data_IF_693015566580
#
_entry.id   IF_693015566580
#
_cell.length_a   1.000
_cell.length_b   1.000
_cell.length_c   1.000
_cell.angle_alpha   90.00
_cell.angle_beta   90.00
_cell.angle_gamma   90.00
#
_symmetry.space_group_name_H-M   'P 1'
#
loop_
_entity.id
_entity.type
_entity.pdbx_description
1 polymer ?
#
# COMPACT_ATOMS: atom_id res chain seq x y z
N UNK A 1 -4.84 -4.63 -48.60
CA UNK A 1 -3.78 -5.16 -48.56
C UNK A 1 -3.78 -5.85 -46.95
N UNK A 2 -3.39 -7.04 -46.63
CA UNK A 2 -3.74 -7.60 -45.29
C UNK A 2 -1.76 -7.22 -44.54
N UNK A 3 -1.61 -6.31 -43.75
CA UNK A 3 -0.40 -6.17 -42.96
C UNK A 3 -1.03 -7.19 -41.59
N UNK A 4 -1.02 -8.12 -41.23
CA UNK A 4 -0.18 -8.97 -39.81
C UNK A 4 1.23 -8.27 -39.31
N UNK A 5 0.92 -7.73 -38.22
CA UNK A 5 1.68 -7.75 -37.47
C UNK A 5 1.42 -8.15 -35.90
N UNK A 6 1.08 -9.32 -34.89
CA UNK A 6 1.37 -9.18 -33.80
C UNK A 6 3.01 -8.78 -33.45
N UNK A 7 3.03 -7.55 -32.58
CA UNK A 7 3.69 -7.74 -31.82
C UNK A 7 3.42 -6.98 -30.84
N UNK A 8 3.90 -7.42 -29.43
CA UNK A 8 3.88 -7.11 -28.10
C UNK A 8 5.25 -6.20 -27.60
N UNK A 9 5.13 -4.96 -28.53
CA UNK A 9 5.70 -4.19 -28.34
C UNK A 9 4.83 -2.51 -28.22
N UNK A 10 6.22 -1.43 -28.02
CA UNK A 10 5.31 -0.43 -27.88
C UNK A 10 3.87 0.02 -28.56
N UNK A 11 3.05 0.05 -28.53
CA UNK A 11 1.84 0.27 -29.52
C UNK A 11 2.56 1.56 -30.50
N UNK A 12 2.57 1.26 -31.77
CA UNK A 12 2.80 1.81 -33.19
C UNK A 12 1.94 2.57 -33.00
N UNK A 13 1.46 4.03 -32.85
CA UNK A 13 0.44 4.61 -33.17
C UNK A 13 0.75 4.96 -34.89
N UNK A 14 -0.20 3.83 -34.81
CA UNK A 14 -0.61 3.72 -36.39
C UNK A 14 -0.90 5.30 -37.20
N UNK A 15 -0.46 5.93 -38.11
CA UNK A 15 -0.62 6.71 -38.75
C UNK A 15 -2.45 7.17 -38.34
N UNK A 16 -2.60 8.35 -38.15
CA UNK A 16 -4.07 8.54 -37.84
C UNK A 16 -4.77 8.14 -38.74
N UNK A 17 -5.81 7.82 -38.76
CA UNK A 17 -6.65 7.09 -39.84
C UNK A 17 -7.75 8.24 -40.02
N UNK A 18 -7.52 9.34 -40.56
CA UNK A 18 -8.73 10.53 -41.00
C UNK A 18 -9.44 9.51 -42.27
N UNK A 19 -10.91 9.34 -41.50
CA UNK A 19 -12.03 8.61 -42.00
C UNK A 19 -13.26 9.14 -41.53
N UNK A 20 -14.09 9.39 -42.72
CA UNK A 20 -15.38 9.65 -42.01
C UNK A 20 -16.45 8.70 -42.08
N UNK A 21 -15.97 7.43 -42.38
CA UNK A 21 -16.72 6.08 -41.62
C UNK A 21 -15.44 5.49 -40.94
N UNK A 22 -17.04 4.98 -39.80
CA UNK A 22 -16.48 4.19 -38.78
C UNK A 22 -15.75 3.35 -38.92
N UNK A 23 -14.14 2.59 -38.71
CA UNK A 23 -13.48 1.45 -38.31
C UNK A 23 -14.29 -0.11 -38.21
N UNK A 24 -14.63 -0.73 -39.06
CA UNK A 24 -15.36 -2.04 -38.26
C UNK A 24 -14.93 -2.83 -37.09
N UNK A 25 -16.08 -2.94 -36.26
CA UNK A 25 -15.42 -3.45 -34.99
C UNK A 25 -15.23 -5.35 -35.23
N UNK A 26 -14.07 -5.61 -35.09
CA UNK A 26 -13.92 -7.16 -34.90
C UNK A 26 -13.44 -8.12 -33.49
N UNK A 27 -14.34 -7.97 -32.54
CA UNK A 27 -14.76 -8.26 -31.30
C UNK A 27 -13.51 -10.23 -31.21
N UNK A 28 -12.20 -9.78 -30.44
CA UNK A 28 -11.78 -11.51 -30.64
C UNK A 28 -11.47 -11.44 -28.74
N UNK A 29 -11.28 -12.49 -28.46
CA UNK A 29 -10.62 -12.66 -26.94
C UNK A 29 -9.41 -12.34 -26.51
N UNK A 30 -9.05 -11.09 -25.68
CA UNK A 30 -7.84 -11.15 -25.25
C UNK A 30 -7.36 -12.39 -24.90
N UNK A 31 -6.24 -12.44 -24.96
CA UNK A 31 -4.83 -12.91 -24.20
C UNK A 31 -4.57 -13.30 -23.35
N UNK A 32 -4.37 -14.56 -21.80
CA UNK A 32 -4.52 -13.71 -20.48
C UNK A 32 -3.14 -13.11 -20.55
N UNK A 33 -2.73 -12.37 -19.62
CA UNK A 33 -1.32 -11.78 -19.21
C UNK A 33 -0.31 -12.61 -18.90
N UNK A 34 -0.96 -13.73 -18.35
CA UNK A 34 -0.12 -15.01 -18.00
C UNK A 34 -0.69 -16.44 -18.50
N UNK A 35 -0.28 -17.10 -19.15
CA UNK A 35 -0.88 -18.57 -19.71
C UNK A 35 -1.34 -19.20 -18.88
N UNK A 36 -1.06 -19.19 -17.45
CA UNK A 36 -1.97 -20.23 -16.47
C UNK A 36 -3.05 -19.40 -15.92
N UNK A 37 -3.30 -18.51 -15.80
CA UNK A 37 -4.74 -17.70 -15.44
C UNK A 37 -5.14 -17.02 -15.85
N UNK A 38 -6.22 -16.69 -15.67
CA UNK A 38 -7.02 -15.88 -17.02
C UNK A 38 -7.40 -14.13 -15.75
N UNK A 39 -7.30 -13.06 -16.68
CA UNK A 39 -6.76 -12.01 -16.06
C UNK A 39 -7.65 -11.66 -15.00
N UNK A 40 -9.06 -12.47 -15.04
CA UNK A 40 -10.17 -11.72 -13.93
C UNK A 40 -9.71 -12.50 -12.54
N UNK A 41 -9.21 -13.73 -12.55
CA UNK A 41 -8.67 -14.66 -11.42
C UNK A 41 -7.21 -13.83 -10.94
N UNK A 42 -6.62 -13.31 -11.96
CA UNK A 42 -5.25 -12.88 -11.78
C UNK A 42 -5.65 -11.24 -10.64
N UNK A 43 -6.87 -10.77 -10.85
CA UNK A 43 -7.33 -9.73 -10.46
C UNK A 43 -7.84 -9.90 -9.01
N UNK A 44 -8.17 -11.16 -8.70
CA UNK A 44 -8.07 -11.33 -7.70
C UNK A 44 -6.98 -12.18 -6.61
N UNK A 45 -6.17 -12.64 -7.08
CA UNK A 45 -4.69 -12.85 -6.92
C UNK A 45 -4.22 -12.15 -6.45
N UNK A 46 -3.55 -11.02 -7.41
CA UNK A 46 -2.01 -10.46 -7.10
C UNK A 46 -2.42 -9.35 -6.27
N UNK A 47 -3.48 -8.59 -5.84
CA UNK A 47 -3.93 -7.71 -4.40
C UNK A 47 -3.51 -9.01 -3.80
N UNK A 48 -3.91 -10.05 -3.46
CA UNK A 48 -3.36 -10.74 -2.11
C UNK A 48 -1.82 -10.84 -1.89
N UNK A 49 -1.57 -11.25 -3.14
CA UNK A 49 0.02 -11.32 -3.18
C UNK A 49 0.83 -10.10 -2.60
N UNK A 50 0.49 -8.87 -3.68
CA UNK A 50 0.97 -7.66 -2.99
C UNK A 50 0.65 -7.28 -1.54
N UNK A 51 -0.65 -7.52 -0.89
CA UNK A 51 -0.68 -7.41 0.30
C UNK A 51 0.30 -8.09 1.29
N UNK A 52 0.64 -10.05 1.09
CA UNK A 52 1.47 -10.35 1.89
C UNK A 52 2.76 -9.94 1.48
N UNK A 53 3.32 -9.63 0.49
CA UNK A 53 5.21 -9.78 -0.14
C UNK A 53 5.09 -8.33 0.69
N UNK A 54 4.28 -7.22 0.22
CA UNK A 54 5.01 -5.51 1.41
C UNK A 54 4.52 -6.15 3.05
N UNK A 55 3.24 -6.66 3.35
CA UNK A 55 3.54 -6.62 4.61
C UNK A 55 4.60 -7.74 5.44
N UNK A 56 4.95 -8.49 4.35
CA UNK A 56 6.05 -9.38 5.10
C UNK A 56 7.50 -8.46 5.00
N UNK A 57 7.64 -7.83 4.02
CA UNK A 57 8.82 -7.08 3.86
C UNK A 57 8.57 -5.91 4.83
N UNK A 58 7.36 -5.38 5.27
CA UNK A 58 7.89 -4.46 6.19
C UNK A 58 7.93 -5.09 8.04
N UNK A 59 7.23 -6.60 7.97
CA UNK A 59 7.50 -7.21 9.27
C UNK A 59 9.10 -7.37 9.08
N UNK A 60 9.87 -8.39 8.28
CA UNK A 60 11.18 -8.06 8.27
C UNK A 60 11.93 -7.22 8.28
N UNK A 61 11.31 -5.66 7.90
CA UNK A 61 12.09 -4.66 8.82
C UNK A 61 11.89 -4.41 10.00
N UNK A 62 10.54 -4.71 10.86
CA UNK A 62 10.62 -4.62 11.80
C UNK A 62 11.06 -5.65 12.98
N UNK A 63 11.18 -6.99 12.16
CA UNK A 63 11.74 -7.94 13.54
C UNK A 63 13.37 -7.90 13.45
N UNK A 64 14.06 -7.57 11.69
CA UNK A 64 15.75 -7.04 11.79
C UNK A 64 16.03 -5.72 12.34
N UNK A 65 15.11 -4.53 12.77
CA UNK A 65 15.35 -3.50 13.13
C UNK A 65 16.18 -3.07 11.73
N UNK A 66 16.03 -3.13 11.15
CA UNK A 66 16.49 -2.30 9.54
C UNK A 66 16.48 -0.98 9.43
N UNK A 67 15.29 -0.25 9.52
CA UNK A 67 14.59 1.39 9.88
C UNK A 67 14.33 2.12 11.05
N UNK A 68 15.18 1.42 12.21
CA UNK A 68 14.67 2.31 13.62
C UNK A 68 14.83 3.60 13.07
N UNK A 69 15.54 4.43 12.60
CA UNK A 69 15.59 5.68 12.58
C UNK A 69 14.38 6.44 11.93
N UNK A 70 13.15 5.09 11.15
CA UNK A 70 12.01 6.08 10.45
C UNK A 70 10.79 5.62 11.56
N UNK A 71 11.09 4.77 12.41
CA UNK A 71 10.06 4.31 13.13
C UNK A 71 9.27 5.11 13.84
N UNK A 72 7.67 5.06 13.64
CA UNK A 72 7.22 5.72 14.74
C UNK A 72 7.02 5.76 16.32
N UNK A 73 6.78 4.55 16.57
CA UNK A 73 6.37 3.81 17.56
C UNK A 73 7.21 2.78 17.73
N UNK A 74 8.11 2.44 19.12
CA UNK A 74 8.64 1.32 19.90
C UNK A 74 8.24 0.05 19.52
N UNK A 75 9.24 -1.34 19.38
CA UNK A 75 8.37 -2.51 19.57
C UNK A 75 7.63 -2.63 21.41
N UNK A 76 8.44 -2.29 22.58
CA UNK A 76 7.67 -2.23 23.50
C UNK A 76 6.07 -1.69 23.43
N UNK A 77 6.27 -0.61 22.97
CA UNK A 77 4.65 0.20 22.63
C UNK A 77 3.98 -0.27 22.17
N UNK A 78 4.33 -1.09 20.73
CA UNK A 78 3.41 -2.16 19.70
C UNK A 78 3.09 -3.15 20.74
N UNK A 79 3.78 -3.59 21.78
CA UNK A 79 3.51 -4.97 22.27
C UNK A 79 2.56 -4.68 23.66
N UNK A 80 2.40 -3.69 24.18
CA UNK A 80 1.82 -2.83 25.49
C UNK A 80 0.72 -2.56 25.34
N UNK A 81 0.50 -1.54 23.94
CA UNK A 81 -0.89 -0.97 23.65
C UNK A 81 -1.68 -1.18 22.72
N UNK A 82 -0.93 -2.59 21.53
CA UNK A 82 -2.07 -3.25 21.27
C UNK A 82 -2.86 -4.14 21.98
N UNK A 83 -4.20 -4.33 21.51
CA UNK A 83 -5.27 -5.54 22.32
C UNK A 83 -5.37 -6.83 21.58
N UNK A 84 -4.40 -7.03 20.57
CA UNK A 84 -4.73 -8.15 20.00
C UNK A 84 -3.58 -8.90 19.87
N UNK A 85 -3.48 -10.09 19.25
CA UNK A 85 -2.16 -10.76 19.15
C UNK A 85 -1.93 -10.84 17.98
N UNK A 86 -0.54 -10.94 17.19
CA UNK A 86 -0.09 -11.20 15.76
C UNK A 86 -0.99 -12.20 15.37
N UNK A 87 -1.25 -13.51 15.70
CA UNK A 87 -1.62 -14.80 15.52
C UNK A 87 -3.14 -14.61 15.31
N UNK A 88 -3.80 -13.83 15.88
CA UNK A 88 -5.28 -13.24 15.76
C UNK A 88 -5.40 -12.35 14.51
N UNK A 89 -4.56 -11.35 14.49
CA UNK A 89 -4.22 -10.08 13.41
C UNK A 89 -4.19 -11.67 11.73
N UNK A 90 -2.77 -12.77 11.71
CA UNK A 90 -2.87 -12.61 10.38
C UNK A 90 -4.34 -14.20 10.84
N UNK A 91 -4.77 -14.57 10.91
CA UNK A 91 -5.89 -15.70 11.18
C UNK A 91 -7.26 -14.71 10.38
N UNK A 92 -7.27 -13.40 11.50
CA UNK A 92 -8.47 -12.47 10.88
C UNK A 92 -8.31 -11.94 9.31
N UNK A 93 -7.25 -12.20 8.93
CA UNK A 93 -6.62 -10.99 7.27
C UNK A 93 -6.88 -11.90 6.55
N UNK A 94 -6.37 -13.83 6.95
CA UNK A 94 -6.70 -14.72 5.95
C UNK A 94 -8.32 -15.15 5.80
N UNK A 95 -9.03 -15.08 6.83
CA UNK A 95 -10.67 -15.02 6.82
C UNK A 95 -10.96 -14.08 6.13
N UNK A 96 -10.28 -12.99 5.69
CA UNK A 96 -10.74 -11.77 5.14
C UNK A 96 -10.61 -12.09 3.76
N UNK A 97 -9.17 -12.24 3.17
CA UNK A 97 -8.86 -12.77 2.15
C UNK A 97 -9.56 -13.93 1.39
N UNK A 98 -9.84 -15.03 1.57
CA UNK A 98 -10.95 -16.15 1.66
C UNK A 98 -11.68 -15.19 1.80
N UNK A 99 -13.00 -14.79 2.26
CA UNK A 99 -13.87 -14.22 1.51
C UNK A 99 -14.00 -13.39 0.63
N UNK A 100 -13.22 -12.91 0.02
CA UNK A 100 -13.31 -11.67 -0.70
C UNK A 100 -12.68 -12.18 -1.81
N UNK A 101 -11.79 -12.94 -1.84
CA UNK A 101 -11.39 -14.00 -3.22
C UNK A 101 -13.25 -14.69 -3.77
N UNK A 102 -13.72 -15.54 -2.49
CA UNK A 102 -14.94 -16.10 -2.77
C UNK A 102 -16.17 -15.04 -3.10
N UNK A 103 -16.78 -14.02 -2.90
CA UNK A 103 -17.19 -12.51 -3.24
C UNK A 103 -16.61 -12.31 -5.02
N UNK A 104 -15.53 -11.96 -5.28
CA UNK A 104 -14.93 -11.84 -6.56
C UNK A 104 -15.35 -13.16 -7.69
N UNK A 105 -15.01 -14.19 -6.77
CA UNK A 105 -14.81 -15.25 -8.00
C UNK A 105 -16.82 -15.56 -8.46
N UNK A 106 -17.29 -14.87 -7.48
CA UNK A 106 -18.81 -15.29 -7.53
C UNK A 106 -19.60 -14.09 -8.71
N UNK A 107 -18.74 -12.81 -8.65
CA UNK A 107 -19.09 -11.76 -9.31
C UNK A 107 -18.41 -11.70 -10.73
N UNK A 108 -16.70 -12.59 -11.15
CA UNK A 108 -15.91 -12.99 -12.28
C UNK A 108 -17.28 -13.68 -13.00
N UNK A 109 -17.73 -14.72 -12.21
CA UNK A 109 -19.47 -15.43 -12.50
C UNK A 109 -19.94 -14.68 -13.86
N UNK A 110 -20.29 -13.23 -13.43
CA UNK A 110 -21.32 -12.53 -14.33
C UNK A 110 -20.87 -11.56 -14.99
N UNK A 111 -19.42 -11.79 -14.92
CA UNK A 111 -18.72 -10.64 -15.79
C UNK A 111 -18.47 -11.63 -17.30
N UNK A 112 -18.96 -10.07 -17.91
CA UNK A 112 -18.37 -10.12 -19.63
C UNK A 112 -17.14 -10.56 -19.83
N UNK A 113 -16.49 -11.91 -20.78
CA UNK A 113 -15.61 -11.79 -21.33
C UNK A 113 -14.87 -10.86 -22.13
N UNK A 114 -13.67 -10.72 -21.74
CA UNK A 114 -12.04 -9.27 -21.83
C UNK A 114 -12.34 -9.74 -23.21
N UNK A 115 -12.82 -8.64 -24.34
CA UNK A 115 -12.45 -8.56 -26.04
C UNK A 115 -11.83 -7.37 -26.38
N UNK A 116 -11.01 -7.45 -26.79
CA UNK A 116 -10.02 -6.46 -28.24
C UNK A 116 -10.90 -6.43 -29.31
N UNK A 117 -10.54 -5.60 -30.23
CA UNK A 117 -10.82 -5.09 -32.05
C UNK A 117 -11.69 -4.05 -31.73
N UNK A 118 -12.06 -3.29 -30.62
CA UNK A 118 -12.82 -2.00 -30.97
C UNK A 118 -12.01 -1.04 -30.57
N UNK A 119 -10.71 -0.78 -30.25
CA UNK A 119 -10.09 0.20 -30.10
C UNK A 119 -9.76 1.16 -31.53
N UNK A 120 -9.62 0.72 -32.38
CA UNK A 120 -9.46 1.84 -33.65
C UNK A 120 -11.12 2.45 -33.88
N UNK A 121 -12.34 1.78 -33.81
CA UNK A 121 -13.47 2.01 -33.52
C UNK A 121 -13.66 3.45 -32.29
N UNK A 122 -13.10 3.05 -31.19
CA UNK A 122 -13.75 4.40 -29.63
C UNK A 122 -12.34 5.08 -30.21
N UNK A 123 -11.70 4.89 -30.72
CA UNK A 123 -10.12 6.54 -30.70
C UNK A 123 -10.94 7.17 -32.18
N UNK A 124 -11.74 6.30 -32.94
CA UNK A 124 -12.31 7.07 -34.51
C UNK A 124 -13.38 8.06 -33.55
N UNK A 125 -14.39 7.11 -32.61
CA UNK A 125 -15.41 8.14 -31.91
C UNK A 125 -15.18 9.28 -31.12
N UNK A 126 -13.39 9.21 -30.35
CA UNK A 126 -13.35 10.36 -29.82
C UNK A 126 -12.94 11.39 -30.83
N UNK A 127 -12.27 11.17 -31.79
CA UNK A 127 -11.52 11.84 -33.22
C UNK A 127 -12.76 12.64 -33.59
N UNK A 128 -13.98 12.15 -33.86
CA UNK A 128 -15.10 12.27 -34.42
C UNK A 128 -16.06 13.58 -33.34
N UNK A 129 -16.05 13.05 -31.89
CA UNK A 129 -16.78 13.20 -30.58
C UNK A 129 -16.04 15.14 -30.64
N UNK A 130 -14.59 15.02 -30.78
CA UNK A 130 -14.00 16.02 -31.18
C UNK A 130 -13.95 17.67 -31.96
N UNK A 131 -14.42 16.93 -33.30
CA UNK A 131 -14.82 17.55 -34.56
C UNK A 131 -13.71 17.24 -35.44
N UNK A 132 -12.70 16.50 -35.06
CA UNK A 132 -11.72 16.55 -35.80
C UNK A 132 -11.57 15.34 -36.98
N UNK A 133 -12.66 14.86 -37.76
CA UNK A 133 -12.69 13.91 -38.63
C UNK A 133 -11.54 13.72 -39.76
N UNK A 134 -11.54 14.91 -40.24
CA UNK A 134 -10.46 15.37 -41.43
C UNK A 134 -8.78 15.83 -41.05
N UNK A 135 -8.89 15.98 -39.24
CA UNK A 135 -7.57 16.36 -39.07
C UNK A 135 -6.67 15.19 -38.52
N UNK A 136 -5.83 15.35 -39.14
CA UNK A 136 -4.47 14.55 -38.54
C UNK A 136 -3.77 14.22 -37.16
N UNK A 137 -3.74 16.07 -36.73
CA UNK A 137 -3.39 16.32 -35.17
C UNK A 137 -4.72 15.69 -34.43
N UNK A 138 -6.00 16.05 -34.87
CA UNK A 138 -7.33 15.14 -33.69
C UNK A 138 -7.18 13.87 -33.54
N UNK A 139 -6.87 13.42 -34.84
CA UNK A 139 -6.99 11.89 -34.67
C UNK A 139 -5.63 11.44 -34.07
N UNK A 140 -4.20 11.98 -33.96
CA UNK A 140 -3.22 11.55 -33.16
C UNK A 140 -3.42 12.03 -31.94
N UNK A 141 -3.78 13.30 -31.53
CA UNK A 141 -4.39 13.45 -30.06
C UNK A 141 -5.48 12.21 -29.48
N UNK A 142 -6.41 11.84 -30.17
CA UNK A 142 -7.74 11.01 -29.84
C UNK A 142 -6.77 9.71 -29.09
N UNK A 143 -5.56 9.50 -30.71
CA UNK A 143 -5.38 8.05 -30.08
C UNK A 143 -4.27 8.06 -28.50
N UNK A 144 -3.26 9.39 -28.70
CA UNK A 144 -3.08 9.67 -27.40
C UNK A 144 -4.08 9.66 -26.12
N UNK A 145 -4.98 10.50 -26.35
CA UNK A 145 -6.05 10.68 -25.41
C UNK A 145 -6.77 8.92 -24.77
N UNK A 146 -6.79 8.61 -25.89
CA UNK A 146 -7.75 6.89 -25.73
C UNK A 146 -6.51 6.05 -24.71
N UNK A 147 -5.41 5.99 -25.84
CA UNK A 147 -4.46 5.27 -25.25
C UNK A 147 -3.40 5.13 -23.62
N UNK A 148 -3.87 6.37 -23.28
CA UNK A 148 -3.28 6.97 -21.87
C UNK A 148 -3.82 8.15 -20.97
N UNK A 149 -4.32 9.42 -21.92
CA UNK A 149 -5.35 9.70 -20.88
C UNK A 149 -6.06 8.99 -20.04
N UNK A 150 -6.91 8.53 -21.18
CA UNK A 150 -7.92 8.24 -20.72
C UNK A 150 -8.39 6.98 -19.25
N UNK A 151 -7.30 5.76 -19.89
CA UNK A 151 -6.87 4.99 -18.40
C UNK A 151 -6.34 6.18 -17.22
N UNK A 152 -5.54 7.26 -16.95
CA UNK A 152 -5.51 8.22 -16.33
C UNK A 152 -6.01 8.46 -15.38
N UNK A 153 -7.58 9.09 -16.46
CA UNK A 153 -8.56 9.66 -15.69
C UNK A 153 -9.63 8.70 -15.22
N UNK A 154 -9.58 7.80 -15.77
CA UNK A 154 -10.48 6.75 -15.23
C UNK A 154 -10.09 5.78 -13.73
N UNK A 155 -8.70 5.75 -13.52
CA UNK A 155 -8.03 5.59 -12.46
C UNK A 155 -8.13 6.48 -11.70
N UNK A 156 -7.74 7.80 -11.45
CA UNK A 156 -7.71 9.03 -10.83
C UNK A 156 -9.38 9.10 -10.58
N UNK A 157 -10.16 8.97 -11.29
CA UNK A 157 -11.75 8.86 -10.73
C UNK A 157 -12.12 7.60 -9.98
N UNK A 158 -11.55 6.31 -10.44
CA UNK A 158 -11.96 5.19 -9.34
C UNK A 158 -10.62 5.52 -7.89
N UNK A 159 -9.85 6.23 -7.82
CA UNK A 159 -9.37 6.82 -6.43
C UNK A 159 -10.50 7.46 -5.63
N UNK A 160 -10.82 8.39 -6.58
CA UNK A 160 -11.81 9.84 -5.80
C UNK A 160 -12.97 9.07 -5.18
N UNK A 161 -13.77 8.09 -5.99
CA UNK A 161 -14.68 7.18 -5.64
C UNK A 161 -14.36 6.17 -4.83
N UNK A 162 -13.07 5.57 -4.44
CA UNK A 162 -12.89 4.54 -3.14
C UNK A 162 -12.62 5.43 -1.66
N UNK A 163 -12.09 6.33 -2.51
CA UNK A 163 -11.83 7.87 -1.01
C UNK A 163 -12.83 8.03 -0.52
N UNK A 164 -13.78 8.12 -1.29
CA UNK A 164 -15.28 9.24 -0.74
C UNK A 164 -16.00 7.78 0.05
N UNK A 165 -16.16 6.48 -0.64
CA UNK A 165 -16.51 5.81 0.12
C UNK A 165 -16.14 5.22 1.43
N UNK A 166 -14.42 5.10 1.25
CA UNK A 166 -14.29 4.90 2.73
C UNK A 166 -14.19 6.08 3.44
N UNK A 167 -14.08 7.51 3.33
CA UNK A 167 -14.11 8.10 4.05
C UNK A 167 -15.46 8.12 4.76
N UNK A 168 -16.99 8.20 3.95
CA UNK A 168 -18.13 8.05 4.66
C UNK A 168 -18.44 7.51 5.63
N UNK A 169 -17.88 6.03 5.23
CA UNK A 169 -18.59 4.96 5.87
C UNK A 169 -17.74 5.11 7.30
N UNK A 170 -16.17 5.18 7.05
CA UNK A 170 -15.31 5.37 8.14
C UNK A 170 -15.76 6.50 9.16
N UNK A 171 -15.94 7.44 8.87
CA UNK A 171 -16.41 8.77 9.27
C UNK A 171 -17.84 8.19 10.36
N UNK A 172 -18.54 7.45 9.06
CA UNK A 172 -20.01 7.07 10.06
C UNK A 172 -19.80 6.04 11.28
N UNK A 173 -19.02 5.16 11.38
CA UNK A 173 -18.01 4.03 12.33
C UNK A 173 -17.67 4.96 13.20
N UNK A 174 -17.49 6.06 12.77
CA UNK A 174 -16.85 6.42 14.54
C UNK A 174 -17.57 7.53 14.88
N UNK A 175 -18.77 8.17 14.07
CA UNK A 175 -19.45 9.31 14.48
C UNK A 175 -20.94 8.52 15.56
N UNK A 176 -21.18 6.91 15.25
CA UNK A 176 -22.05 5.90 15.86
C UNK A 176 -21.40 5.21 16.83
N UNK A 177 -21.88 5.28 18.14
CA UNK A 177 -21.50 4.42 19.00
C UNK A 177 -21.74 3.31 18.39
N UNK A 178 -22.99 2.38 17.57
CA UNK A 178 -23.27 1.45 17.54
C UNK A 178 -22.66 0.68 16.47
N UNK A 179 -22.12 1.71 15.47
CA UNK A 179 -21.16 1.31 14.12
C UNK A 179 -19.68 1.14 14.72
N UNK A 180 -19.33 2.09 15.67
CA UNK A 180 -17.96 1.23 15.77
C UNK A 180 -18.00 0.20 16.52
N UNK A 181 -18.79 0.08 17.43
CA UNK A 181 -18.83 -1.24 18.60
C UNK A 181 -19.08 -2.52 17.58
N UNK A 182 -19.67 -2.33 16.08
CA UNK A 182 -20.23 -3.21 15.68
C UNK A 182 -18.94 -3.70 14.74
N UNK A 183 -18.14 -2.99 13.94
CA UNK A 183 -17.66 -2.98 13.02
C UNK A 183 -16.20 -2.53 13.33
N UNK A 184 -15.98 -1.39 13.49
CA UNK A 184 -14.51 -0.57 13.67
C UNK A 184 -14.11 -0.97 14.68
N UNK A 185 -14.46 -0.84 15.76
CA UNK A 185 -13.77 -1.35 17.10
C UNK A 185 -12.75 -1.99 16.66
N UNK A 186 -12.76 -3.20 16.42
CA UNK A 186 -11.86 -4.60 16.06
C UNK A 186 -10.93 -4.09 15.51
N UNK A 187 -10.59 -3.13 14.33
CA UNK A 187 -9.17 -2.56 13.94
C UNK A 187 -8.86 -1.49 15.07
N UNK A 188 -9.86 -0.74 15.75
CA UNK A 188 -8.88 0.15 17.03
C UNK A 188 -8.76 -0.85 17.52
N UNK A 189 -8.50 -2.39 17.88
CA UNK A 189 -7.52 -2.95 18.82
C UNK A 189 -6.04 -2.77 18.47
N UNK A 190 -5.76 -2.94 17.33
CA UNK A 190 -4.42 -2.28 16.42
C UNK A 190 -4.27 -0.75 16.85
N UNK A 191 -3.83 -0.31 17.96
CA UNK A 191 -3.51 1.10 18.48
C UNK A 191 -2.31 1.32 17.83
N UNK A 192 -0.77 0.88 17.86
CA UNK A 192 -0.10 1.23 16.75
C UNK A 192 0.28 0.22 15.76
N UNK A 193 -0.78 0.81 14.56
CA UNK A 193 -0.94 0.03 13.45
C UNK A 193 0.67 -0.02 12.63
N UNK A 194 0.98 -1.65 12.10
CA UNK A 194 1.89 -2.24 11.68
C UNK A 194 1.59 -3.17 10.32
N UNK A 195 2.16 -2.71 9.54
CA UNK A 195 1.79 -3.56 7.61
C UNK A 195 0.97 -4.52 8.12
N UNK A 196 0.89 -6.16 8.52
CA UNK A 196 0.34 -6.80 8.44
C UNK A 196 -0.81 -6.72 8.94
N UNK A 197 -1.07 -5.63 10.00
CA UNK A 197 -2.17 -5.32 10.61
C UNK A 197 -3.68 -4.20 9.64
N UNK A 198 -2.82 -3.98 8.41
CA UNK A 198 -3.60 -3.44 7.50
C UNK A 198 -5.18 -3.53 7.47
N UNK A 199 -5.05 -5.03 7.53
CA UNK A 199 -6.49 -5.51 7.09
C UNK A 199 -7.29 -6.29 8.30
N UNK A 200 -6.80 -5.89 9.49
CA UNK A 200 -6.70 -6.73 10.59
C UNK A 200 -8.54 -5.74 11.13
N UNK A 201 -9.60 -6.31 10.62
CA UNK A 201 -11.40 -5.21 10.50
C UNK A 201 -11.95 -7.03 11.20
N UNK A 202 -13.39 -6.52 11.13
CA UNK A 202 -14.58 -7.43 11.04
C UNK A 202 -14.58 -7.99 10.13
N UNK A 203 -15.09 -8.97 9.11
CA UNK A 203 -15.48 -10.01 8.02
C UNK A 203 -16.10 -8.90 7.22
N UNK A 204 -17.75 -8.50 8.07
CA UNK A 204 -18.52 -7.96 7.65
C UNK A 204 -17.92 -6.34 7.04
N UNK A 205 -17.22 -5.75 8.07
CA UNK A 205 -16.32 -4.25 7.62
C UNK A 205 -15.77 -4.28 6.45
N UNK A 206 -14.67 -5.63 6.14
CA UNK A 206 -14.04 -5.65 5.56
C UNK A 206 -14.12 -6.08 3.92
N UNK A 207 -15.78 -6.48 4.06
CA UNK A 207 -16.50 -6.41 2.88
C UNK A 207 -17.26 -5.12 2.05
N UNK A 208 -17.58 -4.27 3.65
CA UNK A 208 -18.49 -3.33 2.96
C UNK A 208 -17.42 -2.06 2.54
N UNK A 209 -16.17 -2.05 3.20
CA UNK A 209 -15.12 -1.20 2.85
C UNK A 209 -13.98 -1.25 1.75
N UNK A 210 -14.61 -2.78 2.02
CA UNK A 210 -12.43 -2.61 0.68
C UNK A 210 -13.52 -3.37 -0.51
N UNK A 211 -14.14 -4.41 -0.42
CA UNK A 211 -14.89 -5.29 -1.37
C UNK A 211 -15.77 -4.19 -2.27
N UNK A 212 -16.86 -3.96 -1.16
CA UNK A 212 -17.83 -2.84 -1.84
C UNK A 212 -17.27 -1.54 -2.71
N UNK A 213 -16.47 -0.80 -1.60
CA UNK A 213 -15.86 0.23 -1.79
C UNK A 213 -14.96 -0.07 -3.66
N UNK A 214 -13.91 -1.06 -3.49
CA UNK A 214 -12.93 -1.06 -5.01
C UNK A 214 -13.87 -1.70 -5.65
N UNK A 215 -15.08 -2.29 -5.51
CA UNK A 215 -16.10 -3.05 -6.84
C UNK A 215 -16.77 -1.79 -6.75
N UNK A 216 -17.49 -1.04 -6.19
CA UNK A 216 -18.22 0.32 -6.77
C UNK A 216 -16.81 0.74 -7.99
N UNK A 217 -16.16 1.18 -7.38
CA UNK A 217 -14.39 1.92 -7.98
C UNK A 217 -14.48 1.39 -9.56
N UNK A 218 -14.22 0.39 -9.05
CA UNK A 218 -14.20 -0.50 -10.37
C UNK A 218 -15.72 -0.37 -11.64
N UNK A 219 -16.74 -0.32 -11.19
CA UNK A 219 -17.70 -0.69 -11.83
C UNK A 219 -18.07 0.89 -12.49
N UNK A 220 -18.07 1.89 -11.68
CA UNK A 220 -18.34 3.01 -11.53
C UNK A 220 -17.28 4.29 -12.47
N UNK A 221 -15.99 3.47 -12.74
CA UNK A 221 -15.08 4.04 -13.65
C UNK A 221 -15.04 3.66 -14.57
N UNK A 222 -15.27 2.33 -14.89
CA UNK A 222 -16.03 1.68 -16.38
C UNK A 222 -13.84 0.96 -16.57
N UNK A 223 -13.73 0.93 -15.28
CA UNK A 223 -11.83 0.27 -16.02
C UNK A 223 -12.13 -1.26 -16.14
N UNK A 224 -11.23 -1.73 -17.26
CA UNK A 224 -10.92 -2.78 -17.89
C UNK A 224 -10.63 -3.81 -16.93
N UNK A 225 -10.95 -5.11 -16.69
CA UNK A 225 -10.04 -5.97 -15.85
C UNK A 225 -8.21 -5.47 -15.66
N UNK A 226 -7.73 -5.36 -16.33
CA UNK A 226 -6.38 -4.94 -16.63
C UNK A 226 -5.90 -3.91 -15.79
N UNK A 227 -7.08 -2.57 -16.45
CA UNK A 227 -6.43 -1.41 -15.25
C UNK A 227 -7.25 -1.59 -13.74
N UNK A 228 -8.16 -2.50 -13.67
CA UNK A 228 -8.71 -2.69 -12.25
C UNK A 228 -7.58 -3.60 -11.74
N UNK A 229 -6.85 -4.61 -12.01
CA UNK A 229 -5.79 -5.30 -11.68
C UNK A 229 -4.66 -4.54 -11.25
N UNK A 230 -4.27 -3.66 -11.64
CA UNK A 230 -3.47 -2.16 -11.00
C UNK A 230 -4.22 -1.67 -10.20
N UNK A 231 -5.55 -1.16 -10.69
CA UNK A 231 -5.91 -0.30 -9.12
C UNK A 231 -6.16 -1.20 -7.79
N UNK A 232 -6.37 -2.30 -7.93
CA UNK A 232 -6.40 -2.87 -6.72
C UNK A 232 -5.46 -3.32 -6.07
N UNK A 233 -4.17 -3.61 -7.18
CA UNK A 233 -2.74 -3.94 -6.34
C UNK A 233 -2.33 -2.62 -5.46
N UNK A 234 -2.61 -1.05 -6.28
CA UNK A 234 -2.31 -0.19 -5.98
C UNK A 234 -2.71 0.21 -4.68
N UNK A 235 -4.26 -0.24 -4.57
CA UNK A 235 -4.51 0.39 -3.79
C UNK A 235 -4.68 -0.58 -1.97
N UNK A 236 -4.18 -1.77 -2.47
CA UNK A 236 -3.62 -2.73 -1.53
C UNK A 236 -2.58 -2.14 -0.52
N UNK A 237 -1.03 -1.92 -1.42
CA UNK A 237 -0.05 -1.63 -1.34
C UNK A 237 0.29 -0.23 -0.66
N UNK A 238 -0.75 0.61 -0.84
CA UNK A 238 -1.16 1.94 -0.03
C UNK A 238 -2.13 1.88 1.11
N UNK A 239 -2.84 0.95 1.26
CA UNK A 239 -3.14 0.62 2.39
C UNK A 239 -2.44 -0.24 3.38
N UNK A 240 -1.72 -1.05 3.17
CA UNK A 240 0.05 -1.71 4.01
C UNK A 240 0.21 -0.75 3.94
N UNK A 241 0.79 0.55 3.22
CA UNK A 241 1.95 1.37 3.32
C UNK A 241 1.21 2.48 4.56
N UNK A 242 -0.09 2.81 4.71
CA UNK A 242 -0.42 3.40 5.62
C UNK A 242 -0.93 2.70 7.11
N UNK A 243 -0.29 1.54 7.15
CA UNK A 243 -0.63 0.98 8.11
C UNK A 243 1.27 0.46 8.45
N UNK A 244 2.26 1.08 7.95
CA UNK A 244 3.75 -0.01 7.47
C UNK A 244 4.47 0.44 9.42
N UNK A 245 3.87 1.72 10.04
CA UNK A 245 4.36 2.31 11.07
C UNK A 245 5.80 2.33 11.13
N UNK A 246 6.14 2.86 9.96
CA UNK A 246 7.41 3.43 9.54
C UNK A 246 6.96 5.16 8.84
N UNK A 247 7.62 6.07 8.86
CA UNK A 247 7.76 7.24 8.25
C UNK A 247 9.02 7.34 7.50
N UNK A 248 9.11 7.04 6.58
CA UNK A 248 10.09 6.31 5.47
C UNK A 248 10.46 8.41 4.42
N UNK A 249 11.32 8.52 4.17
CA UNK A 249 11.14 9.77 3.29
C UNK A 249 10.89 9.60 2.22
N UNK A 250 11.65 8.71 1.98
CA UNK A 250 11.55 8.09 0.42
C UNK A 250 10.77 7.09 0.00
N UNK A 251 9.63 6.83 0.77
CA UNK A 251 8.57 6.17 0.55
C UNK A 251 7.77 7.10 -0.96
N UNK A 252 7.53 6.22 -2.35
CA UNK A 252 6.85 6.50 -2.99
C UNK A 252 5.08 7.19 -2.35
N UNK A 253 4.53 6.21 -1.83
CA UNK A 253 3.20 6.61 -1.11
C UNK A 253 3.52 7.73 -0.32
N UNK A 254 4.05 7.47 0.23
CA UNK A 254 4.24 8.85 1.82
C UNK A 254 4.75 10.06 1.17
N UNK A 255 5.39 10.08 -0.12
CA UNK A 255 5.82 11.41 -0.66
C UNK A 255 4.33 11.95 -1.53
N UNK A 256 3.75 11.24 -2.70
CA UNK A 256 2.54 11.28 -3.36
C UNK A 256 1.31 11.60 -2.90
N UNK A 257 1.21 10.97 -1.67
CA UNK A 257 -0.14 11.11 -1.73
C UNK A 257 -0.59 11.65 0.44
N UNK A 258 -1.01 12.74 0.45
CA UNK A 258 -0.85 13.31 1.66
C UNK A 258 -1.47 12.53 3.13
N UNK A 259 -2.49 11.39 2.33
CA UNK A 259 -2.49 10.54 3.60
C UNK A 259 -1.31 9.59 3.55
N UNK A 260 -0.72 8.94 4.84
CA UNK A 260 0.26 8.18 5.15
C UNK A 260 0.47 7.87 6.41
N UNK A 261 1.48 6.77 6.60
CA UNK A 261 1.68 5.85 7.70
C UNK A 261 1.35 7.22 9.21
N UNK A 262 1.95 8.48 9.08
CA UNK A 262 1.60 8.98 10.22
C UNK A 262 0.22 9.69 10.44
N UNK A 263 -0.29 10.18 9.25
CA UNK A 263 -1.97 10.59 9.35
C UNK A 263 -2.48 9.38 9.71
N UNK A 264 -2.35 8.45 9.52
CA UNK A 264 -3.45 7.30 9.65
C UNK A 264 -2.99 6.61 10.90
N UNK A 265 -1.42 6.79 11.39
CA UNK A 265 -1.17 6.86 12.91
C UNK A 265 -2.08 7.34 14.06
N UNK A 266 -2.03 8.88 13.82
CA UNK A 266 -2.81 9.46 14.47
C UNK A 266 -3.69 9.25 14.68
N UNK A 267 -4.84 8.83 13.95
CA UNK A 267 -6.29 8.48 13.58
C UNK A 267 -6.17 7.15 14.66
N UNK A 268 -5.60 6.49 14.64
CA UNK A 268 -5.30 5.51 15.50
C UNK A 268 -5.41 5.68 17.40
N UNK A 269 -4.26 6.82 17.15
CA UNK A 269 -4.32 7.39 18.76
C UNK A 269 -5.99 7.80 19.28
N UNK A 270 -5.72 7.67 20.68
CA UNK A 270 -7.13 7.62 21.58
C UNK A 270 -7.47 9.68 21.43
N UNK A 271 -6.29 10.09 21.19
CA UNK A 271 -6.55 11.47 21.10
C UNK A 271 -7.18 12.03 19.46
N UNK A 272 -6.80 10.91 18.53
CA UNK A 272 -7.21 11.48 16.92
C UNK A 272 -8.26 10.72 16.68
N UNK A 273 -8.76 9.94 17.33
CA UNK A 273 -10.07 8.64 16.64
C UNK A 273 -10.88 9.36 16.34
N UNK A 274 -11.42 10.79 16.54
CA UNK A 274 -12.77 11.73 15.65
C UNK A 274 -12.12 12.28 14.61
N UNK A 275 -10.70 12.19 14.41
CA UNK A 275 -10.14 13.21 12.85
C UNK A 275 -9.39 12.05 11.95
N UNK A 276 -8.95 12.87 10.80
CA UNK A 276 -8.40 11.86 10.10
C UNK A 276 -9.02 10.16 9.43
N UNK A 277 -10.59 10.82 9.27
CA UNK A 277 -11.24 9.94 8.41
C UNK A 277 -10.72 9.14 6.81
N UNK A 278 -10.18 9.81 6.00
CA UNK A 278 -9.65 9.70 5.08
C UNK A 278 -8.71 8.70 4.68
N UNK A 279 -9.12 7.88 3.43
CA UNK A 279 -8.17 6.81 3.61
C UNK A 279 -8.72 6.05 1.81
N UNK A 280 -7.78 5.72 1.46
CA UNK A 280 -6.64 5.50 1.69
C UNK A 280 -5.52 6.49 0.57
N UNK A 281 -6.16 7.56 -0.45
CA UNK A 281 -4.99 8.41 -0.86
C UNK A 281 -5.12 9.24 -0.33
N UNK A 282 -6.09 10.64 -0.41
CA UNK A 282 -6.25 12.25 -0.16
C UNK A 282 -7.29 12.22 1.05
N UNK A 283 -6.23 13.33 1.59
CA UNK A 283 -7.17 14.20 2.89
C UNK A 283 -8.27 15.12 2.45
N UNK A 284 -8.43 15.10 1.11
CA UNK A 284 -9.57 16.27 0.64
C UNK A 284 -10.76 16.21 1.26
N UNK A 285 -11.85 14.86 1.64
CA UNK A 285 -13.11 15.15 2.70
C UNK A 285 -12.47 15.39 3.89
N UNK A 286 -11.16 14.94 4.66
CA UNK A 286 -11.44 15.52 5.59
C UNK A 286 -11.25 17.31 6.07
N UNK A 287 -10.54 17.98 5.04
CA UNK A 287 -9.67 18.94 4.82
C UNK A 287 -11.48 19.74 4.23
N UNK A 288 -12.37 19.03 3.94
CA UNK A 288 -13.47 19.76 3.28
C UNK A 288 -15.30 20.11 4.45
N UNK A 289 -14.63 19.05 5.03
CA UNK A 289 -15.37 18.57 6.45
C UNK A 289 -14.76 18.88 7.53
N UNK A 290 -14.04 19.86 7.54
CA UNK A 290 -12.86 20.26 9.00
C UNK A 290 -12.73 19.03 9.76
N UNK A 291 -12.55 17.96 9.18
CA UNK A 291 -12.06 16.29 10.30
C UNK A 291 -10.59 16.12 10.22
N UNK A 292 -9.70 17.18 9.62
CA UNK A 292 -8.54 16.93 9.60
C UNK A 292 -7.51 17.19 11.38
N UNK A 293 -7.08 16.68 11.47
CA UNK A 293 -6.31 17.24 12.94
C UNK A 293 -5.58 18.35 13.05
N UNK A 294 -5.91 18.76 13.98
CA UNK A 294 -5.36 20.60 13.55
C UNK A 294 -3.66 20.00 14.63
N UNK A 295 -3.42 19.18 15.57
CA UNK A 295 -1.92 19.26 16.30
C UNK A 295 -1.36 18.17 14.56
N UNK A 296 -1.32 17.88 14.03
CA UNK A 296 -0.10 17.09 12.87
C UNK A 296 1.06 17.68 13.02
N UNK A 297 1.37 18.82 12.57
CA UNK A 297 2.37 19.66 12.84
C UNK A 297 2.71 19.52 14.00
N UNK A 298 2.47 19.33 14.91
CA UNK A 298 3.51 19.28 16.50
C UNK A 298 3.39 17.81 16.45
N UNK A 299 2.64 16.65 16.07
CA UNK A 299 2.85 15.23 16.28
C UNK A 299 3.72 14.76 15.49
N UNK A 300 3.90 15.56 14.50
CA UNK A 300 5.52 15.03 13.52
C UNK A 300 6.40 15.44 14.38
N UNK A 301 6.75 16.69 14.59
CA UNK A 301 7.69 17.02 15.38
C UNK A 301 8.23 16.05 16.73
N UNK A 302 7.30 16.00 17.15
CA UNK A 302 7.20 15.57 18.35
C UNK A 302 7.86 14.13 18.19
N UNK A 303 7.41 13.10 17.52
CA UNK A 303 7.75 12.05 16.92
C UNK A 303 9.27 12.19 16.27
N UNK A 304 9.25 13.63 15.76
CA UNK A 304 10.86 12.93 15.37
C UNK A 304 12.13 13.11 16.42
N UNK A 305 11.45 13.61 17.21
CA UNK A 305 12.38 14.38 18.54
C UNK A 305 12.52 13.00 19.37
N UNK A 306 11.35 12.51 19.65
CA UNK A 306 11.53 10.63 20.36
C UNK A 306 12.30 9.77 19.62
N UNK A 307 12.00 9.66 18.15
CA UNK A 307 12.90 8.65 16.94
C UNK A 307 14.00 9.00 17.20
N UNK A 308 14.66 10.10 16.88
CA UNK A 308 16.14 10.69 17.20
C UNK A 308 16.43 10.09 18.57
N UNK A 309 15.91 10.67 19.51
CA UNK A 309 16.34 10.15 20.37
C UNK A 309 16.59 8.83 21.04
N UNK A 310 15.45 8.11 20.74
CA UNK A 310 15.52 6.79 21.04
C UNK A 310 16.41 6.11 20.18
N UNK A 311 16.30 6.38 18.98
CA UNK A 311 17.47 5.73 18.28
C UNK A 311 18.97 5.86 18.46
N UNK A 312 19.14 7.17 18.87
CA UNK A 312 20.64 6.92 20.06
C UNK A 312 20.71 6.64 21.02
N UNK A 313 19.68 6.17 21.84
CA UNK A 313 20.26 5.02 22.64
C UNK A 313 20.04 3.78 22.39
N UNK A 314 19.19 3.15 21.48
CA UNK A 314 19.19 1.93 20.41
C UNK A 314 20.72 1.66 20.05
N UNK A 315 21.61 2.76 19.37
CA UNK A 315 22.94 2.93 18.83
C UNK A 315 23.41 2.72 20.17
N UNK A 316 23.55 3.53 20.96
CA UNK A 316 24.11 3.73 22.36
C UNK A 316 24.81 2.09 22.88
N UNK A 317 23.29 1.26 23.42
CA UNK A 317 23.09 0.16 24.22
C UNK A 317 23.60 -1.01 22.96
N UNK A 318 23.52 -1.17 21.36
CA UNK A 318 24.37 -1.79 20.94
C UNK A 318 25.76 -1.73 20.99
N UNK A 319 26.59 -0.53 20.70
CA UNK A 319 28.11 -0.69 21.13
C UNK A 319 28.56 -0.64 22.29
N UNK A 320 27.67 -0.59 23.26
CA UNK A 320 28.22 -0.93 24.70
C UNK A 320 28.18 -2.27 24.89
N UNK A 321 27.34 -3.19 24.38
CA UNK A 321 27.24 -4.77 24.45
C UNK A 321 28.19 -5.40 23.39
N UNK A 322 29.21 -4.61 22.17
CA UNK A 322 29.94 -5.14 21.55
C UNK A 322 31.36 -4.78 22.32
N UNK A 323 31.65 -3.76 22.80
CA UNK A 323 32.67 -3.38 23.97
C UNK A 323 32.74 -4.20 24.96
N UNK A 324 31.59 -4.96 25.56
CA UNK A 324 31.58 -5.69 26.87
C UNK A 324 31.55 -7.26 26.26
N UNK A 325 31.23 -7.71 25.01
CA UNK A 325 31.56 -8.76 24.37
C UNK A 325 32.94 -8.87 24.20
N UNK A 326 33.32 -7.89 23.35
CA UNK A 326 35.06 -7.71 22.90
C UNK A 326 35.79 -7.81 24.06
N UNK A 327 35.06 -7.17 25.59
CA UNK A 327 36.14 -7.37 26.88
C UNK A 327 36.06 -8.83 27.49
N UNK A 328 35.02 -9.14 27.59
CA UNK A 328 34.60 -10.25 28.16
C UNK A 328 35.50 -11.17 26.92
N UNK A 329 35.59 -11.70 25.91
CA UNK A 329 37.05 -12.50 24.89
C UNK A 329 37.95 -12.44 24.97
N UNK A 330 38.56 -11.07 25.46
CA UNK A 330 39.74 -10.59 25.80
C UNK A 330 40.44 -11.42 27.25
N UNK A 331 39.39 -11.26 28.32
CA UNK A 331 39.62 -11.71 29.52
C UNK A 331 39.09 -12.95 29.58
N UNK A 332 38.20 -13.72 28.62
CA UNK A 332 38.48 -14.89 28.47
C UNK A 332 40.02 -15.79 27.93
N UNK A 333 40.47 -15.29 27.10
CA UNK A 333 41.44 -15.91 26.24
C UNK A 333 42.96 -15.33 26.91
N UNK A 334 42.62 -14.17 27.90
CA UNK A 334 43.43 -13.84 28.82
C UNK A 334 43.67 -15.01 30.19
N UNK A 335 42.43 -15.81 30.52
CA UNK A 335 42.44 -17.09 31.68
C UNK A 335 42.41 -17.89 30.58
N UNK A 336 42.82 -18.27 29.28
CA UNK A 336 43.16 -19.33 28.74
C UNK A 336 44.79 -19.62 28.97
N UNK A 337 45.44 -18.46 28.49
CA UNK A 337 46.74 -18.15 28.10
C UNK A 337 47.73 -18.21 29.49
N UNK A 338 47.61 -18.73 30.54
CA UNK A 338 47.83 -18.61 31.96
C UNK A 338 49.49 -18.90 31.66
N UNK A 339 50.10 -18.04 31.14
CA UNK A 339 51.82 -17.60 31.73
C UNK A 339 51.75 -16.34 33.09
N UNK A 340 51.93 -17.26 33.56
CA UNK A 340 52.83 -16.86 34.81
C UNK A 340 53.91 -15.54 34.91
N UNK A 341 53.82 -14.52 35.23
CA UNK A 341 55.10 -13.71 35.20
C UNK A 341 55.65 -13.79 36.67
N UNK A 342 56.68 -15.22 36.37
CA UNK A 342 57.36 -14.95 37.61
C UNK A 342 58.18 -13.78 38.08
N UNK A 343 58.26 -13.30 39.17
CA UNK A 343 59.53 -12.71 40.14
C UNK A 343 60.73 -13.92 39.96
N UNK A 344 61.47 -13.62 39.86
CA UNK A 344 63.04 -13.46 40.40
C UNK A 344 64.36 -13.28 40.33
N UNK A 345 65.22 -12.88 40.89
CA UNK A 345 66.42 -12.73 40.83
C UNK A 345 66.42 -10.95 40.78
N UNK A 346 67.60 -10.58 41.89
CA UNK A 346 68.52 -10.68 42.94
C UNK A 346 68.79 -9.51 43.62
N UNK A 347 68.77 -10.00 45.39
CA UNK A 347 69.42 -8.45 45.75
C UNK A 347 70.94 -8.61 46.42
N UNK A 348 71.42 -7.86 46.18
CA UNK A 348 72.85 -7.28 47.12
C UNK A 348 73.65 -6.51 46.57
N UNK A 349 73.72 -5.43 47.05
CA UNK A 349 74.83 -4.75 47.80
C UNK A 349 76.29 -4.07 47.00
N UNK A 350 76.60 -3.22 47.10
CA UNK A 350 78.05 -2.30 47.60
C UNK A 350 79.17 -3.06 47.27
N UNK A 351 79.74 -2.49 46.25
CA UNK A 351 81.03 -1.60 46.12
C UNK A 351 81.54 -0.75 44.72
#
# INVERSE_FOLDING_TARGET
>A
MYNRTFSLGPITLTAPHVSSIPPPIYKHSIPPLASWISDENLALLLPVVCYWTSGIMFHIIDQYELLEKYRIHTPEEVTKRNKCTFAEVVRDVIKQHLLQTALGLTLNYFEEPNTTGHEAHDIWAWQVWMGGQNSPFIAWFAAVFYTYLLPVIKISFAFFILDSWQYFLHRAMHQSKWLYKQFHSRHHRLYVPYAIGALYNTALEGVLMDSCGAGLAYMVSGLTTREAIWFFCFSTLKTVDDHCGYCIPWDPFQIMFPNNAVYHDIHHQSFGIKTNFSQPFFTFWDRVLNTEYQGTRGYIQKQKEITAQKYKEWVESRSGSSEDESRSKVEAEGKSTGVAVSEQLVSSRVE
#
